data_IF_435529612174
#
_entry.id   IF_435529612174
#
_cell.length_a   1.000
_cell.length_b   1.000
_cell.length_c   1.000
_cell.angle_alpha   90.00
_cell.angle_beta   90.00
_cell.angle_gamma   90.00
#
_symmetry.space_group_name_H-M   'P 1'
#
loop_
_entity.id
_entity.type
_entity.pdbx_description
1 polymer ?
#
# COMPACT_ATOMS: atom_id res chain seq x y z
N UNK A 1 0.40 27.59 8.02
CA UNK A 1 -0.49 27.24 7.22
C UNK A 1 -1.23 26.14 7.73
N UNK A 2 -1.15 25.22 8.28
CA UNK A 2 -1.72 23.99 9.02
C UNK A 2 -2.94 24.63 9.48
N UNK A 3 -2.71 25.33 10.63
CA UNK A 3 -3.80 25.97 11.58
C UNK A 3 -3.93 27.57 11.31
N UNK A 4 -3.58 28.05 10.40
CA UNK A 4 -4.16 29.24 10.17
C UNK A 4 -4.91 29.38 9.01
N UNK A 5 -4.28 28.59 7.97
CA UNK A 5 -4.91 29.10 6.41
C UNK A 5 -6.41 27.09 6.86
N UNK A 6 -5.91 26.14 7.04
CA UNK A 6 -6.36 25.23 7.31
C UNK A 6 -7.35 24.72 8.09
N UNK A 7 -7.19 25.78 9.64
CA UNK A 7 -8.60 25.37 10.92
C UNK A 7 -7.93 24.23 11.24
N UNK A 8 -6.69 23.15 11.20
CA UNK A 8 -6.61 22.21 10.98
C UNK A 8 -5.72 22.39 12.42
N UNK A 9 -5.73 21.08 13.39
CA UNK A 9 -5.07 20.73 14.52
C UNK A 9 -3.51 20.31 14.70
N UNK A 10 -3.26 19.62 13.77
CA UNK A 10 -2.20 19.12 13.02
C UNK A 10 -2.28 18.41 11.72
N UNK A 11 -1.44 17.07 11.82
CA UNK A 11 -0.94 16.39 10.36
C UNK A 11 -1.31 14.93 10.91
N UNK A 12 -1.66 14.44 10.20
CA UNK A 12 -1.50 12.77 10.14
C UNK A 12 -0.96 12.57 8.67
N UNK A 13 0.34 11.10 9.44
CA UNK A 13 1.07 10.50 7.74
C UNK A 13 0.75 9.18 8.27
N UNK A 14 0.60 8.42 7.17
CA UNK A 14 0.70 7.48 6.44
C UNK A 14 1.90 6.82 6.40
N UNK A 15 2.51 5.52 7.74
CA UNK A 15 3.64 4.98 7.87
C UNK A 15 3.71 4.14 7.38
N UNK A 16 4.94 3.76 6.13
CA UNK A 16 4.55 2.59 5.49
C UNK A 16 5.66 1.72 5.52
N UNK A 17 6.84 2.35 5.93
CA UNK A 17 7.90 1.93 6.59
C UNK A 17 9.24 2.35 5.49
N UNK A 18 8.80 2.69 4.49
CA UNK A 18 9.18 2.98 3.34
C UNK A 18 9.82 4.54 3.44
N UNK A 19 10.80 4.99 2.72
CA UNK A 19 11.52 6.54 2.81
C UNK A 19 10.27 7.83 2.24
N UNK A 20 9.87 7.66 1.82
CA UNK A 20 8.62 8.72 1.08
C UNK A 20 8.01 9.24 2.75
N UNK A 21 7.35 7.79 3.16
CA UNK A 21 6.59 8.38 4.44
C UNK A 21 7.57 8.87 5.57
N UNK A 22 8.66 8.24 5.30
CA UNK A 22 9.66 8.65 6.69
C UNK A 22 9.65 10.40 6.46
N UNK A 23 10.18 10.47 5.39
CA UNK A 23 10.92 11.93 5.12
C UNK A 23 9.46 12.86 5.14
N UNK A 24 8.07 12.40 4.73
CA UNK A 24 6.93 13.40 4.65
C UNK A 24 6.64 13.18 6.94
N UNK A 25 7.38 12.63 7.29
CA UNK A 25 6.80 12.33 8.77
C UNK A 25 7.81 13.50 9.29
N UNK A 26 8.67 13.04 8.78
CA UNK A 26 10.69 14.49 9.24
C UNK A 26 10.40 15.58 8.97
N UNK A 27 10.04 15.87 7.88
CA UNK A 27 9.32 17.21 7.11
C UNK A 27 8.45 17.67 7.60
N UNK A 28 7.50 17.20 8.47
CA UNK A 28 6.10 17.20 9.08
C UNK A 28 6.91 18.12 10.40
N UNK A 29 6.96 17.11 11.03
CA UNK A 29 7.81 17.03 12.73
C UNK A 29 8.31 18.10 12.77
N UNK A 30 9.90 18.59 12.00
CA UNK A 30 10.07 20.21 11.73
C UNK A 30 9.50 21.36 11.54
N UNK A 31 8.58 20.54 10.84
CA UNK A 31 7.30 22.20 10.88
C UNK A 31 6.64 22.79 11.07
N UNK A 32 5.87 22.02 11.93
CA UNK A 32 5.14 22.32 12.78
C UNK A 32 5.14 21.51 14.30
N UNK A 33 6.31 20.68 14.83
CA UNK A 33 6.65 20.22 16.35
C UNK A 33 6.30 18.80 16.26
N UNK A 34 6.56 18.19 16.73
CA UNK A 34 6.50 16.85 17.00
C UNK A 34 4.63 16.47 17.79
N UNK A 35 4.27 17.10 18.45
CA UNK A 35 2.99 17.12 19.21
C UNK A 35 1.70 17.58 18.05
N UNK A 36 2.25 17.94 17.05
CA UNK A 36 1.46 17.98 16.26
C UNK A 36 1.06 17.17 14.91
N UNK A 37 1.85 16.16 14.98
CA UNK A 37 2.15 14.95 13.70
C UNK A 37 1.87 13.68 14.76
N UNK A 38 1.07 13.30 13.78
CA UNK A 38 0.36 11.45 14.14
C UNK A 38 1.06 10.73 13.11
N UNK A 39 1.43 9.64 13.28
CA UNK A 39 1.40 8.42 12.56
C UNK A 39 1.10 7.45 12.34
N UNK A 40 0.07 6.57 11.41
CA UNK A 40 -0.72 5.77 11.40
C UNK A 40 0.02 4.58 10.42
N UNK A 41 0.21 3.43 11.20
CA UNK A 41 0.48 2.14 10.33
C UNK A 41 -0.77 1.34 9.84
N UNK A 42 -1.00 0.88 8.90
CA UNK A 42 -1.83 0.49 8.64
C UNK A 42 -2.05 -0.96 7.39
N UNK A 43 -1.10 -1.85 8.42
CA UNK A 43 -0.87 -3.06 7.68
C UNK A 43 -1.76 -4.08 6.96
N UNK A 44 -2.17 -4.98 6.21
CA UNK A 44 -3.15 -5.67 5.97
C UNK A 44 -2.40 -7.60 6.17
N UNK A 45 -2.58 -8.52 5.87
CA UNK A 45 -2.50 -9.81 6.03
C UNK A 45 -1.22 -9.93 4.90
N UNK A 46 -1.35 -9.48 4.23
CA UNK A 46 -0.16 -9.54 3.40
C UNK A 46 1.19 -8.77 3.26
N UNK A 47 0.94 -7.44 4.19
CA UNK A 47 1.85 -6.85 4.82
C UNK A 47 3.49 -7.52 4.65
N UNK A 48 4.16 -7.15 4.45
CA UNK A 48 5.75 -7.52 5.05
C UNK A 48 5.79 -6.37 6.33
N UNK A 49 5.86 -7.61 7.40
CA UNK A 49 6.02 -7.64 8.88
C UNK A 49 7.09 -6.69 9.25
N UNK A 50 8.37 -6.35 8.73
CA UNK A 50 9.41 -5.77 8.94
C UNK A 50 9.05 -4.42 8.17
N UNK A 51 8.11 -3.93 7.43
CA UNK A 51 7.82 -2.56 6.99
C UNK A 51 7.06 -1.90 8.33
N UNK A 52 6.41 -2.67 8.82
CA UNK A 52 5.46 -1.93 10.12
C UNK A 52 6.61 -1.58 11.74
N UNK A 53 7.33 -2.79 11.62
CA UNK A 53 8.49 -2.82 12.38
C UNK A 53 9.06 -1.34 12.32
N UNK A 54 9.55 -0.44 10.85
CA UNK A 54 10.27 0.25 10.82
C UNK A 54 9.45 1.27 10.48
N UNK A 55 8.32 1.25 10.00
CA UNK A 55 7.58 2.38 10.60
C UNK A 55 7.25 3.02 12.37
N UNK A 56 7.40 1.76 12.84
CA UNK A 56 7.26 2.24 14.63
C UNK A 56 8.17 2.76 14.69
N UNK A 57 9.42 2.06 14.72
CA UNK A 57 10.96 2.47 15.01
C UNK A 57 10.85 4.15 14.62
N UNK A 58 10.26 4.33 13.35
CA UNK A 58 10.98 5.81 12.77
C UNK A 58 9.85 7.18 13.70
N UNK A 59 8.52 6.51 13.69
CA UNK A 59 7.55 7.30 14.51
C UNK A 59 8.12 7.23 16.12
N UNK A 60 8.63 6.31 16.60
CA UNK A 60 9.70 6.58 18.20
C UNK A 60 10.78 7.20 18.37
N UNK A 61 11.44 6.94 17.04
CA UNK A 61 12.62 8.22 16.69
C UNK A 61 12.21 9.41 16.56
N UNK A 62 11.25 9.92 16.01
CA UNK A 62 10.79 11.33 15.84
C UNK A 62 9.70 11.92 16.83
N UNK A 63 9.81 10.94 17.98
CA UNK A 63 8.80 11.19 18.98
C UNK A 63 7.90 11.69 18.94
N UNK A 64 6.93 10.99 17.86
CA UNK A 64 5.49 11.26 17.31
C UNK A 64 4.22 10.41 18.03
N UNK A 65 3.34 10.93 18.32
CA UNK A 65 2.39 9.71 18.36
C UNK A 65 1.66 8.77 17.35
N UNK A 66 2.17 7.23 17.67
CA UNK A 66 1.38 6.34 16.24
C UNK A 66 0.68 5.48 16.99
N UNK A 67 0.02 4.98 15.91
CA UNK A 67 -0.99 3.98 16.13
C UNK A 67 -1.12 2.89 15.04
N UNK A 68 -1.30 1.61 15.17
CA UNK A 68 -1.18 0.77 14.19
C UNK A 68 -2.58 0.05 14.39
N UNK A 69 -3.31 0.07 13.15
CA UNK A 69 -4.37 -0.57 12.76
C UNK A 69 -4.82 -1.68 11.67
N UNK A 70 -5.15 -2.90 12.30
CA UNK A 70 -4.70 -3.76 10.89
C UNK A 70 -6.30 -3.60 9.99
N UNK A 71 -5.78 -3.37 8.70
CA UNK A 71 -6.88 -3.08 7.69
C UNK A 71 -7.31 -4.22 7.27
N UNK A 72 -7.06 -4.89 7.09
CA UNK A 72 -7.41 -6.72 6.78
C UNK A 72 -8.81 -6.48 6.89
N UNK A 73 -9.68 -6.60 7.50
CA UNK A 73 -11.21 -6.91 7.77
C UNK A 73 -11.86 -5.79 6.72
N UNK A 74 -11.35 -4.38 6.62
CA UNK A 74 -11.73 -3.37 5.74
C UNK A 74 -11.61 -3.95 4.26
N UNK A 75 -10.31 -4.61 4.19
CA UNK A 75 -9.73 -5.03 2.51
C UNK A 75 -10.63 -6.21 2.00
N UNK A 76 -10.79 -7.15 3.50
CA UNK A 76 -11.24 -8.67 2.83
C UNK A 76 -12.86 -8.30 2.43
N UNK A 77 -13.42 -7.39 2.97
CA UNK A 77 -14.81 -6.88 3.21
C UNK A 77 -15.75 -6.32 1.32
N UNK A 78 -14.23 -6.31 0.84
CA UNK A 78 -14.37 -5.04 -0.37
C UNK A 78 -13.79 -5.81 -1.55
N UNK A 79 -12.86 -6.39 -1.13
CA UNK A 79 -12.14 -7.22 -2.32
C UNK A 79 -12.30 -8.90 -2.69
N UNK A 80 -12.57 -9.52 -1.26
CA UNK A 80 -12.91 -10.59 -0.74
C UNK A 80 -11.42 -11.53 -1.86
N UNK A 81 -10.05 -11.59 -0.62
CA UNK A 81 -9.28 -12.27 -1.10
C UNK A 81 -9.34 -13.81 -1.61
N UNK A 82 -10.23 -14.45 -1.25
CA UNK A 82 -10.61 -15.57 -1.85
C UNK A 82 -10.99 -15.67 -3.56
N UNK A 83 -12.00 -14.46 -3.90
CA UNK A 83 -12.12 -14.18 -4.43
C UNK A 83 -11.18 -14.27 -5.62
N UNK A 84 -10.40 -13.23 -5.59
CA UNK A 84 -8.74 -12.61 -5.94
C UNK A 84 -8.07 -13.86 -6.21
N UNK A 85 -7.96 -15.01 -5.29
CA UNK A 85 -7.49 -16.22 -5.46
C UNK A 85 -8.21 -17.27 -6.67
N UNK A 86 -9.25 -17.03 -6.24
CA UNK A 86 -9.48 -17.94 -7.63
C UNK A 86 -9.85 -17.68 -9.06
N UNK A 87 -9.43 -15.73 -9.25
CA UNK A 87 -9.04 -15.42 -9.99
C UNK A 87 -7.94 -15.62 -11.00
N UNK A 88 -6.58 -15.60 -9.78
CA UNK A 88 -5.53 -15.63 -10.26
C UNK A 88 -5.06 -17.32 -10.68
N UNK A 89 -5.66 -18.01 -10.00
CA UNK A 89 -5.96 -19.72 -10.51
C UNK A 89 -6.29 -19.94 -11.76
N UNK A 90 -7.15 -18.75 -12.06
CA UNK A 90 -7.84 -19.18 -13.49
C UNK A 90 -6.96 -18.40 -14.97
N UNK A 91 -5.81 -17.64 -13.89
CA UNK A 91 -5.30 -17.07 -15.10
C UNK A 91 -3.28 -18.43 -14.98
N UNK A 92 -3.42 -18.82 -14.15
CA UNK A 92 -2.29 -19.66 -13.77
C UNK A 92 -2.23 -20.56 -12.82
N UNK A 93 -2.99 -21.86 -12.89
CA UNK A 93 -3.61 -23.40 -12.52
C UNK A 93 -2.35 -23.59 -11.51
N UNK A 94 -1.43 -23.32 -11.43
CA UNK A 94 -0.64 -23.66 -10.30
C UNK A 94 -0.59 -22.67 -9.35
N UNK A 95 -0.83 -21.53 -9.37
CA UNK A 95 -1.01 -20.54 -8.60
C UNK A 95 -1.85 -20.75 -7.55
N UNK A 96 -1.69 -20.72 -6.26
CA UNK A 96 -1.89 -20.98 -4.91
C UNK A 96 -2.01 -19.57 -3.76
N UNK A 97 -3.40 -19.72 -2.71
CA UNK A 97 -2.75 -18.55 -2.29
C UNK A 97 -1.52 -18.34 -1.29
N UNK A 98 -1.12 -17.37 -1.07
CA UNK A 98 0.07 -17.43 -0.53
C UNK A 98 1.11 -16.71 -1.20
N UNK A 99 0.81 -17.46 -2.92
CA UNK A 99 2.73 -16.70 -3.58
C UNK A 99 2.68 -15.59 -4.37
N UNK A 100 3.71 -15.31 -4.26
CA UNK A 100 3.47 -13.96 -4.50
C UNK A 100 3.78 -13.92 -6.01
N UNK A 101 3.23 -12.47 -6.05
CA UNK A 101 2.74 -12.37 -7.64
C UNK A 101 3.33 -10.88 -7.93
N UNK A 102 3.22 -10.42 -9.41
CA UNK A 102 3.51 -9.02 -9.85
C UNK A 102 2.82 -8.96 -11.51
N UNK A 103 2.77 -8.02 -11.39
CA UNK A 103 2.34 -7.17 -13.06
C UNK A 103 3.67 -6.78 -13.50
N UNK A 104 4.44 -7.67 -14.44
CA UNK A 104 5.53 -6.73 -15.10
C UNK A 104 5.19 -5.85 -16.33
N UNK A 105 5.56 -5.18 -17.18
CA UNK A 105 5.69 -4.40 -18.53
C UNK A 105 7.26 -5.03 -18.62
N UNK A 106 7.39 -5.66 -20.07
CA UNK A 106 8.54 -5.64 -20.56
C UNK A 106 9.72 -4.93 -20.73
N UNK A 107 11.00 -5.41 -20.07
CA UNK A 107 11.60 -3.78 -20.14
C UNK A 107 12.51 -3.24 -21.58
N UNK A 108 12.26 -3.88 -22.69
CA UNK A 108 12.89 -4.22 -24.06
C UNK A 108 12.18 -3.26 -24.58
N UNK A 109 11.55 -1.99 -24.02
CA UNK A 109 10.45 -0.89 -24.58
C UNK A 109 11.40 -0.28 -25.52
N UNK A 110 12.65 0.12 -25.41
CA UNK A 110 13.30 1.14 -26.08
C UNK A 110 14.02 0.53 -27.34
N UNK A 111 14.54 -0.52 -27.56
CA UNK A 111 14.87 -1.84 -28.64
C UNK A 111 14.01 -2.65 -29.49
N UNK A 112 12.92 -2.37 -29.58
CA UNK A 112 11.99 -3.46 -30.14
C UNK A 112 10.78 -2.72 -30.17
N UNK A 113 10.56 -2.30 -31.91
CA UNK A 113 8.94 -1.04 -32.04
C UNK A 113 8.43 -3.20 -32.02
N UNK A 114 8.32 -3.36 -30.86
CA UNK A 114 7.05 -4.46 -30.92
C UNK A 114 5.98 -4.30 -29.50
N UNK A 115 4.85 -4.81 -29.95
CA UNK A 115 3.27 -3.89 -28.72
C UNK A 115 3.80 -4.97 -27.20
N UNK A 116 4.27 -3.74 -26.20
CA UNK A 116 4.34 -4.11 -24.84
C UNK A 116 3.47 -4.45 -24.37
N UNK A 117 3.30 -5.84 -24.24
CA UNK A 117 2.11 -6.45 -23.20
C UNK A 117 2.49 -7.10 -21.52
N UNK A 118 1.60 -6.37 -20.25
CA UNK A 118 1.55 -6.83 -19.48
C UNK A 118 1.54 -7.98 -19.29
N UNK A 119 2.16 -8.41 -17.86
CA UNK A 119 1.99 -10.09 -18.21
C UNK A 119 2.13 -10.36 -16.22
N UNK A 120 1.58 -10.92 -15.76
CA UNK A 120 1.30 -11.63 -14.39
C UNK A 120 2.77 -12.58 -14.59
N UNK A 121 3.28 -12.10 -13.18
CA UNK A 121 4.21 -13.19 -13.13
C UNK A 121 3.98 -13.68 -11.51
N UNK A 122 3.79 -14.93 -11.38
CA UNK A 122 3.79 -15.93 -10.04
C UNK A 122 5.38 -16.57 -9.77
N UNK A 123 5.65 -16.22 -8.08
CA UNK A 123 6.62 -16.91 -8.22
C UNK A 123 6.78 -18.39 -7.34
N UNK A 124 6.55 -19.70 -7.59
CA UNK A 124 6.61 -20.58 -6.92
C UNK A 124 7.53 -20.91 -5.97
N UNK A 125 7.13 -21.92 -5.03
CA UNK A 125 7.47 -22.15 -4.05
C UNK A 125 9.37 -22.21 -4.14
N UNK A 126 9.66 -23.16 -5.12
CA UNK A 126 10.51 -23.91 -6.04
C UNK A 126 11.90 -22.52 -6.70
N UNK A 127 10.90 -21.21 -6.30
CA UNK A 127 11.43 -20.18 -7.24
C UNK A 127 11.52 -20.27 -8.30
N UNK A 128 10.85 -21.09 -9.16
CA UNK A 128 9.86 -21.36 -10.43
C UNK A 128 8.86 -19.82 -10.87
N UNK A 129 9.45 -19.45 -11.73
CA UNK A 129 8.72 -17.92 -12.47
C UNK A 129 7.81 -18.41 -13.54
N UNK A 130 6.85 -18.60 -13.14
CA UNK A 130 5.25 -18.58 -14.22
C UNK A 130 4.40 -17.55 -14.54
N UNK A 131 4.68 -17.75 -15.63
CA UNK A 131 3.90 -15.92 -16.44
C UNK A 131 3.08 -16.08 -17.48
N UNK A 132 1.92 -15.39 -17.68
CA UNK A 132 0.70 -15.09 -18.46
C UNK A 132 0.35 -13.56 -18.71
N UNK A 133 1.11 -13.76 -20.31
CA UNK A 133 0.23 -12.22 -20.43
C UNK A 133 -0.89 -12.06 -20.14
N UNK A 134 -1.15 -10.51 -19.74
CA UNK A 134 -2.57 -10.44 -19.61
C UNK A 134 -3.56 -9.61 -20.65
N UNK A 135 -4.73 -9.95 -21.14
CA UNK A 135 -6.03 -9.11 -21.83
C UNK A 135 -5.80 -7.78 -20.66
N UNK A 136 -6.47 -6.82 -21.50
CA UNK A 136 -6.65 -5.44 -20.55
C UNK A 136 -7.61 -6.05 -19.81
N UNK A 137 -8.96 -6.63 -19.43
CA UNK A 137 -9.58 -7.10 -18.90
C UNK A 137 -9.23 -7.73 -17.34
N UNK A 138 -8.26 -9.01 -17.94
CA UNK A 138 -7.70 -9.33 -16.78
C UNK A 138 -6.45 -8.67 -16.34
N UNK A 139 -6.16 -7.28 -16.81
CA UNK A 139 -5.35 -6.05 -16.46
C UNK A 139 -5.98 -5.34 -15.31
N UNK A 140 -7.10 -4.64 -15.65
CA UNK A 140 -8.09 -4.38 -15.39
C UNK A 140 -8.16 -4.56 -14.16
N UNK A 141 -8.87 -6.01 -13.61
CA UNK A 141 -9.33 -6.99 -12.25
C UNK A 141 -7.91 -7.04 -11.60
N UNK A 142 -6.94 -7.18 -11.83
CA UNK A 142 -5.41 -7.44 -11.16
C UNK A 142 -5.61 -6.15 -10.13
N UNK A 143 -5.08 -5.15 -11.50
CA UNK A 143 -5.39 -3.95 -10.84
C UNK A 143 -6.15 -3.57 -10.02
N UNK A 144 -7.51 -3.94 -9.76
CA UNK A 144 -8.20 -3.18 -8.90
C UNK A 144 -7.91 -3.44 -7.61
N UNK A 145 -7.91 -5.09 -7.56
CA UNK A 145 -7.68 -5.61 -5.90
C UNK A 145 -6.31 -4.68 -5.42
N UNK A 146 -5.14 -4.45 -5.96
CA UNK A 146 -4.15 -3.53 -5.63
C UNK A 146 -4.55 -2.47 -5.09
N UNK A 147 -5.82 -1.85 -5.87
CA UNK A 147 -5.93 -0.30 -5.75
C UNK A 147 -6.76 -0.40 -4.63
N UNK A 148 -7.23 -0.92 -4.22
CA UNK A 148 -8.47 -1.20 -3.34
C UNK A 148 -7.64 -1.56 -1.91
N UNK A 149 -6.59 -1.67 -1.84
CA UNK A 149 -5.76 -2.10 -0.42
C UNK A 149 -5.14 -0.07 -0.44
N UNK A 150 -4.30 0.37 -1.20
CA UNK A 150 -4.24 1.87 -1.14
C UNK A 150 -5.51 2.29 -0.87
N UNK A 151 -6.91 2.10 -1.03
CA UNK A 151 -8.31 2.81 -1.03
C UNK A 151 -8.25 2.71 0.69
N UNK A 152 -8.60 1.41 0.72
CA UNK A 152 -8.66 1.29 2.41
C UNK A 152 -7.47 1.57 3.27
N UNK A 153 -5.91 2.04 3.08
CA UNK A 153 -5.28 3.05 3.90
C UNK A 153 -6.31 4.45 3.78
N UNK A 154 -5.94 5.01 2.71
CA UNK A 154 -6.65 6.17 2.86
C UNK A 154 -8.19 6.34 3.35
N UNK A 155 -8.78 5.59 3.55
CA UNK A 155 -10.20 5.58 4.29
C UNK A 155 -9.94 5.79 5.46
N UNK A 156 -8.90 5.24 5.98
CA UNK A 156 -8.97 5.09 7.47
C UNK A 156 -7.97 6.13 8.10
N UNK A 157 -6.99 6.70 7.08
CA UNK A 157 -6.37 7.82 7.33
C UNK A 157 -7.12 8.94 7.61
N UNK A 158 -8.33 9.20 6.68
CA UNK A 158 -9.11 10.09 6.46
C UNK A 158 -10.14 10.25 7.92
N UNK A 159 -10.84 9.21 7.88
CA UNK A 159 -11.58 9.08 9.20
C UNK A 159 -10.71 9.62 10.57
N UNK A 160 -9.99 9.18 11.21
CA UNK A 160 -8.61 9.42 11.70
C UNK A 160 -8.54 11.09 11.91
N UNK A 161 -8.36 11.68 10.89
CA UNK A 161 -7.82 13.14 10.49
C UNK A 161 -8.96 13.69 10.90
N UNK A 162 -10.24 13.35 10.11
CA UNK A 162 -12.16 14.03 10.45
C UNK A 162 -11.96 13.83 12.37
N UNK A 163 -11.67 12.80 12.40
CA UNK A 163 -11.63 12.84 13.86
C UNK A 163 -11.67 13.71 14.76
N UNK A 164 -10.00 13.86 14.09
CA UNK A 164 -8.69 14.63 15.39
C UNK A 164 -9.20 16.11 14.70
N UNK A 165 -9.77 16.54 14.19
CA UNK A 165 -9.19 17.81 12.97
C UNK A 165 -7.49 17.78 12.07
N UNK A 166 -7.34 16.92 11.30
CA UNK A 166 -6.12 16.97 11.16
C UNK A 166 -6.28 17.10 9.37
N UNK A 167 -4.70 17.30 9.03
CA UNK A 167 -4.73 17.54 7.31
C UNK A 167 -3.94 15.85 7.32
N UNK A 168 -4.14 15.13 5.91
CA UNK A 168 -3.61 14.12 5.76
C UNK A 168 -2.51 14.52 4.60
N UNK A 169 -1.50 13.43 4.81
CA UNK A 169 -0.11 14.09 4.44
C UNK A 169 0.33 13.15 3.88
#
# INVERSE_FOLDING_TARGET
QVSAVFRKKGVIVGLSGGIDSACIAAVSVHAIGKEKVIGLVLPETESNPISSEYAIKHAQALGIEHRQIDITPTVDSIVNYRWRDEFLQKLIPEYRPGFKYNITLPTDLLERASFSFYRLQVQMPDGEMKSKRLTHDELLTITSFANIKIRARMLHLYAEAERRSLLVA
#
